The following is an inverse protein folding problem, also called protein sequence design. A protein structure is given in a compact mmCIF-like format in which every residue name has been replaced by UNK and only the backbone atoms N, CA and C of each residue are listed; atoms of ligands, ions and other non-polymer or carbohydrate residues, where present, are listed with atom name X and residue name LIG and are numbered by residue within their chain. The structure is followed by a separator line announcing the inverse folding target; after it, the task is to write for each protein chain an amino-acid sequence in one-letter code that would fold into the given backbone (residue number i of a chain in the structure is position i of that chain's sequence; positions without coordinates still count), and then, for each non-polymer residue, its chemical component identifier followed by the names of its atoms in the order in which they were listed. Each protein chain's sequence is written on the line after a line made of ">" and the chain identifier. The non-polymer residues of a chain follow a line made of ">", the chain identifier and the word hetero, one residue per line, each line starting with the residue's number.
data_IF_048664383005
#
_entry.id   IF_048664383005
#
_cell.length_a   1.000
_cell.length_b   1.000
_cell.length_c   1.000
_cell.angle_alpha   90.00
_cell.angle_beta   90.00
_cell.angle_gamma   90.00
#
_symmetry.space_group_name_H-M   'P 1'
#
loop_
_entity.id
_entity.type
_entity.pdbx_description
1 polymer ?
#
# COMPACT_ATOMS: atom_id res chain seq x y z
N UNK A 1 -23.30 6.70 -7.47
CA UNK A 1 -21.39 6.75 -7.24
C UNK A 1 -21.42 6.45 -6.03
N UNK A 2 -20.04 5.99 -5.57
CA UNK A 2 -20.10 5.79 -3.82
C UNK A 2 -19.48 7.09 -3.73
N UNK A 3 -19.65 7.72 -2.58
CA UNK A 3 -19.40 8.98 -1.99
C UNK A 3 -17.98 9.17 -1.71
N UNK A 4 -17.04 9.57 -1.79
CA UNK A 4 -15.75 9.70 -1.54
C UNK A 4 -15.70 10.60 0.15
N UNK A 5 -16.41 10.01 1.21
CA UNK A 5 -15.97 10.37 2.26
C UNK A 5 -14.71 10.26 3.25
N UNK A 6 -14.12 11.19 2.50
CA UNK A 6 -12.74 11.12 3.34
C UNK A 6 -12.93 11.17 5.01
N UNK A 7 -12.38 10.77 5.63
CA UNK A 7 -12.72 10.74 6.96
C UNK A 7 -12.15 11.97 8.04
N UNK A 8 -10.77 12.57 7.28
CA UNK A 8 -10.22 13.53 8.01
C UNK A 8 -9.67 14.53 6.50
N UNK A 9 -9.23 15.36 7.07
CA UNK A 9 -8.05 16.38 5.70
C UNK A 9 -7.09 15.62 5.49
N UNK A 10 -6.53 16.00 4.13
CA UNK A 10 -5.40 14.94 3.85
C UNK A 10 -5.16 13.39 4.00
N UNK A 11 -6.03 13.38 3.57
CA UNK A 11 -6.42 11.69 3.82
C UNK A 11 -5.90 10.45 2.39
N UNK A 12 -5.99 11.85 1.15
CA UNK A 12 -5.53 11.23 0.22
C UNK A 12 -4.00 11.25 0.10
N UNK A 13 -2.89 11.33 1.10
CA UNK A 13 -1.53 11.38 1.25
C UNK A 13 -1.07 10.05 1.83
N UNK A 14 -2.18 9.35 2.79
CA UNK A 14 -2.23 8.27 3.16
C UNK A 14 -1.97 7.08 2.18
N UNK A 15 -0.94 5.38 2.25
CA UNK A 15 -0.70 5.03 2.11
C UNK A 15 -2.31 3.96 1.76
N UNK A 16 -3.25 4.10 2.73
CA UNK A 16 -4.44 3.03 2.94
C UNK A 16 -5.28 4.06 1.57
N UNK A 17 -5.35 5.03 1.20
CA UNK A 17 -5.88 5.88 0.41
C UNK A 17 -5.21 5.27 -1.18
N UNK A 18 -4.04 5.40 -0.84
CA UNK A 18 -3.58 4.46 -2.53
C UNK A 18 -3.32 3.65 -2.76
N UNK A 19 -3.82 2.87 -1.49
CA UNK A 19 -4.17 1.00 -1.59
C UNK A 19 -5.86 0.78 -2.64
N UNK A 20 -6.81 1.99 -1.87
CA UNK A 20 -7.87 1.89 -2.33
C UNK A 20 -7.98 2.52 -3.53
N UNK A 21 -7.28 3.41 -3.85
CA UNK A 21 -7.32 3.57 -5.03
C UNK A 21 -7.01 2.87 -6.06
N UNK A 22 -6.23 1.18 -5.52
CA UNK A 22 -5.73 0.09 -6.54
C UNK A 22 -4.23 0.71 -6.62
N UNK A 23 -3.24 1.79 -6.36
CA UNK A 23 -1.89 1.89 -6.52
C UNK A 23 -1.11 0.45 -6.27
N UNK A 24 -1.29 -0.09 -5.41
CA UNK A 24 -0.59 -1.18 -4.82
C UNK A 24 -1.16 -2.62 -6.46
N UNK A 25 -1.82 -2.62 -7.22
CA UNK A 25 -1.95 -3.59 -7.77
C UNK A 25 -2.09 -3.18 -9.28
N UNK A 26 -1.99 -1.73 -9.69
CA UNK A 26 -1.28 -0.90 -11.29
C UNK A 26 -0.40 -0.25 -10.73
N UNK A 27 0.42 0.11 -10.04
CA UNK A 27 1.98 0.90 -9.79
C UNK A 27 2.44 0.32 -8.51
N UNK A 28 2.74 -0.80 -8.21
CA UNK A 28 3.51 -1.47 -6.88
C UNK A 28 4.77 -1.00 -6.69
N UNK A 29 6.11 -0.66 -8.03
CA UNK A 29 6.95 0.08 -7.76
C UNK A 29 6.88 1.26 -7.68
N UNK A 30 6.11 2.21 -7.69
CA UNK A 30 5.70 3.38 -7.28
C UNK A 30 5.03 3.40 -5.62
N UNK A 31 4.42 2.39 -5.11
CA UNK A 31 4.67 2.38 -4.04
C UNK A 31 5.62 1.68 -2.76
N UNK A 32 6.10 1.18 -3.84
CA UNK A 32 7.30 0.41 -3.25
C UNK A 32 8.61 1.66 -2.79
N UNK A 33 8.35 2.99 -3.35
CA UNK A 33 8.99 4.26 -3.19
C UNK A 33 8.71 4.64 -2.15
N UNK A 34 7.40 4.54 -1.62
CA UNK A 34 6.27 5.43 -0.45
C UNK A 34 6.63 4.32 0.36
N UNK A 35 7.25 3.43 0.71
CA UNK A 35 7.14 2.96 2.00
C UNK A 35 8.81 2.78 2.18
N UNK A 36 8.59 2.56 3.70
CA UNK A 36 9.89 2.92 4.30
C UNK A 36 9.92 1.68 5.35
N UNK A 37 11.64 1.24 5.67
CA UNK A 37 11.98 0.30 6.75
C UNK A 37 11.25 -1.13 6.90
N UNK A 38 10.71 -1.33 5.30
CA UNK A 38 10.23 -2.85 5.34
C UNK A 38 11.85 -3.19 3.97
N UNK A 39 11.50 -5.19 4.63
CA UNK A 39 12.20 -5.79 3.23
C UNK A 39 11.41 -6.20 2.13
N UNK A 40 9.78 -6.48 2.78
CA UNK A 40 9.00 -6.62 1.69
C UNK A 40 7.72 -6.09 1.74
N UNK A 41 7.25 -6.08 0.56
CA UNK A 41 5.23 -5.53 0.48
C UNK A 41 4.55 -6.63 0.55
N UNK A 42 3.59 -6.56 0.50
CA UNK A 42 2.65 -7.64 0.04
C UNK A 42 2.14 -7.16 -1.40
N UNK A 43 1.79 -7.63 -2.19
CA UNK A 43 1.67 -7.21 -3.63
C UNK A 43 0.14 -7.13 -3.52
N UNK A 44 -0.79 -8.03 -3.11
CA UNK A 44 -2.75 -7.96 -2.79
C UNK A 44 -2.48 -6.71 -1.88
N UNK A 45 -2.47 -6.35 -0.63
CA UNK A 45 -2.71 -5.27 0.15
C UNK A 45 -1.98 -4.07 0.49
N UNK A 46 -0.71 -4.19 0.18
CA UNK A 46 0.41 -3.27 0.55
C UNK A 46 0.64 -3.18 1.89
N UNK A 47 0.37 -4.15 2.47
CA UNK A 47 1.55 -4.25 3.67
C UNK A 47 3.00 -4.50 3.90
N UNK A 48 3.48 -4.22 4.64
CA UNK A 48 4.87 -4.10 4.25
C UNK A 48 5.53 -4.77 5.88
N UNK A 49 6.25 -5.67 5.38
CA UNK A 49 6.84 -6.16 6.78
C UNK A 49 8.86 -6.88 6.56
N UNK A 50 9.28 -7.02 7.33
CA UNK A 50 10.84 -7.61 7.56
C UNK A 50 11.08 -8.52 7.11
N UNK A 51 10.16 -9.28 7.27
CA UNK A 51 10.34 -10.92 6.70
C UNK A 51 9.46 -11.36 5.50
N UNK A 52 9.29 -12.26 4.66
CA UNK A 52 8.09 -12.45 3.66
C UNK A 52 7.15 -13.43 3.88
N UNK A 53 7.35 -14.24 5.57
CA UNK A 53 6.53 -14.90 5.78
C UNK A 53 5.58 -14.29 6.61
N UNK A 54 5.65 -12.95 6.88
CA UNK A 54 4.75 -12.08 7.42
C UNK A 54 3.41 -11.80 6.69
N UNK A 55 3.85 -11.79 5.41
CA UNK A 55 2.65 -11.28 4.15
C UNK A 55 2.00 -12.77 3.51
N UNK A 56 0.80 -12.11 2.73
CA UNK A 56 -0.09 -13.52 2.06
C UNK A 56 0.74 -13.64 0.76
N UNK A 57 1.46 -12.46 0.62
CA UNK A 57 2.05 -12.45 -0.94
C UNK A 57 3.16 -11.43 -1.35
N UNK A 58 3.92 -12.13 -0.62
CA UNK A 58 5.40 -10.75 -0.78
C UNK A 58 5.94 -10.80 -1.83
N UNK A 59 6.57 -9.57 -2.02
CA UNK A 59 7.06 -9.07 -2.89
C UNK A 59 8.40 -8.55 -2.04
N UNK A 60 9.39 -8.02 -2.64
CA UNK A 60 11.15 -7.96 -1.86
C UNK A 60 10.71 -6.30 -2.51
N UNK A 61 11.63 -5.21 -1.63
CA UNK A 61 11.04 -4.09 -1.85
C UNK A 61 12.46 -3.03 -2.29
#
# INVERSE_FOLDING_TARGET
>A
MAEFHMPHSGHERHLCFLHNIGMVKDKLEEYKKLVKDGKYVCKGCGRVAADEKQLCAPEKL
#
